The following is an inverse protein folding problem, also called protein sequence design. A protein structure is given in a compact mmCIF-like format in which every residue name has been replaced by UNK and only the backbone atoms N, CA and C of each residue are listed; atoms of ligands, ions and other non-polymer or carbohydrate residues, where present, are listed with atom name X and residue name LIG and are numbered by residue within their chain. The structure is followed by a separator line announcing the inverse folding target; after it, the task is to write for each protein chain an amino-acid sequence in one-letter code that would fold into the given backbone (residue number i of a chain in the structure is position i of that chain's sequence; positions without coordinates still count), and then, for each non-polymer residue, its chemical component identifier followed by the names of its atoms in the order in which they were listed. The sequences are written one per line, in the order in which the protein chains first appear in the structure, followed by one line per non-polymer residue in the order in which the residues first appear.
data_IF_636588467965
#
_entry.id   IF_636588467965
#
_cell.length_a   1.000
_cell.length_b   1.000
_cell.length_c   1.000
_cell.angle_alpha   90.00
_cell.angle_beta   90.00
_cell.angle_gamma   90.00
#
_symmetry.space_group_name_H-M   'P 1'
#
loop_
_entity.id
_entity.type
_entity.pdbx_description
1 polymer ?
#
# COMPACT_ATOMS: atom_id res chain seq x y z
N UNK A 1 8.52 -10.57 5.30
CA UNK A 1 7.22 -9.80 5.96
C UNK A 1 6.19 -11.50 6.71
N UNK A 2 5.84 -11.78 7.92
CA UNK A 2 4.77 -12.42 7.70
C UNK A 2 3.71 -11.66 8.74
N UNK A 3 2.76 -11.80 8.04
CA UNK A 3 0.95 -11.09 8.25
C UNK A 3 0.96 -11.66 10.07
N UNK A 4 0.61 -11.47 10.69
CA UNK A 4 -0.11 -11.88 12.34
C UNK A 4 -0.27 -10.48 13.17
N UNK A 5 -0.93 -10.88 14.50
CA UNK A 5 -1.67 -12.02 14.29
C UNK A 5 -3.00 -11.99 13.12
N UNK A 6 -3.38 -11.12 12.52
CA UNK A 6 -4.25 -10.61 11.69
C UNK A 6 -3.92 -11.37 10.34
N UNK A 7 -5.21 -11.35 9.54
CA UNK A 7 -4.25 -11.80 8.02
C UNK A 7 -4.03 -13.04 7.70
N UNK A 8 -4.46 -13.69 9.06
CA UNK A 8 -3.54 -15.37 8.71
C UNK A 8 -3.96 -16.31 8.55
N UNK A 9 -5.15 -16.40 8.00
CA UNK A 9 -6.52 -17.27 7.46
C UNK A 9 -5.99 -18.65 7.02
N UNK A 10 -4.77 -18.10 5.80
CA UNK A 10 -4.44 -19.66 4.84
C UNK A 10 -3.70 -20.13 6.00
N UNK A 11 -2.85 -19.65 6.97
CA UNK A 11 -1.90 -20.70 8.09
C UNK A 11 -3.17 -20.81 8.71
N UNK A 12 -4.22 -20.65 9.51
CA UNK A 12 -4.96 -21.08 10.34
C UNK A 12 -5.67 -22.47 9.90
N UNK A 13 -6.07 -22.27 8.46
CA UNK A 13 -7.02 -23.41 7.53
C UNK A 13 -5.94 -24.44 7.42
N UNK A 14 -4.46 -24.18 7.35
CA UNK A 14 -3.34 -25.36 7.02
C UNK A 14 -3.44 -26.00 7.81
N UNK A 15 -3.21 -25.30 9.50
CA UNK A 15 -2.94 -26.17 10.36
C UNK A 15 -3.83 -26.80 11.43
N UNK A 16 -5.13 -25.89 10.83
CA UNK A 16 -6.91 -26.89 11.12
C UNK A 16 -6.56 -28.09 10.19
N UNK A 17 -6.55 -27.99 9.39
CA UNK A 17 -6.42 -29.31 8.31
C UNK A 17 -5.74 -30.28 8.93
N UNK A 18 -4.03 -30.05 9.37
CA UNK A 18 -3.06 -30.88 10.20
C UNK A 18 -3.77 -31.21 11.33
N UNK A 19 -4.22 -30.15 12.38
CA UNK A 19 -4.96 -30.68 13.68
C UNK A 19 -6.19 -32.28 13.34
N UNK A 20 -7.01 -32.03 12.65
CA UNK A 20 -7.60 -33.03 12.06
C UNK A 20 -7.26 -34.08 11.69
N UNK A 21 -6.25 -34.44 10.88
CA UNK A 21 -5.19 -35.16 10.27
C UNK A 21 -5.14 -35.85 11.22
N UNK A 22 -3.91 -35.83 12.61
CA UNK A 22 -3.61 -36.10 13.44
C UNK A 22 -4.38 -36.27 14.42
N UNK A 23 -5.41 -35.76 14.73
CA UNK A 23 -6.47 -36.24 15.97
C UNK A 23 -6.54 -36.97 16.42
N UNK A 24 -6.66 -38.12 15.60
CA UNK A 24 -7.58 -39.41 16.18
C UNK A 24 -6.19 -40.51 16.84
N UNK A 25 -4.96 -39.81 15.69
CA UNK A 25 -3.49 -40.84 15.89
C UNK A 25 -2.61 -40.32 16.56
N UNK A 26 -2.26 -39.30 16.58
CA UNK A 26 -1.50 -38.39 17.96
C UNK A 26 -1.66 -37.00 18.07
N UNK A 27 -2.74 -36.90 19.08
CA UNK A 27 -2.89 -35.56 19.76
C UNK A 27 -2.00 -34.85 19.91
N UNK A 28 -1.04 -34.87 20.52
CA UNK A 28 0.35 -33.66 20.72
C UNK A 28 0.67 -33.51 19.44
N UNK A 29 0.99 -34.39 18.09
CA UNK A 29 1.26 -33.38 17.40
C UNK A 29 -0.02 -32.95 16.48
N UNK A 30 -1.14 -33.05 16.44
CA UNK A 30 -2.30 -32.70 16.24
C UNK A 30 -2.13 -31.02 16.81
N UNK A 31 -2.16 -30.54 18.45
CA UNK A 31 -2.38 -29.72 18.34
C UNK A 31 -0.64 -29.05 18.53
N UNK A 32 0.10 -28.99 18.11
CA UNK A 32 1.46 -28.82 17.97
C UNK A 32 1.39 -27.67 17.22
N UNK A 33 1.05 -27.01 16.24
CA UNK A 33 0.86 -25.60 15.42
C UNK A 33 -0.68 -25.70 15.01
N UNK A 34 -1.45 -25.90 16.02
CA UNK A 34 -3.01 -25.15 16.32
C UNK A 34 -2.62 -23.68 16.55
N UNK A 35 -3.82 -22.96 15.48
CA UNK A 35 -3.54 -21.75 15.80
C UNK A 35 -5.08 -20.75 16.09
N UNK A 36 -5.84 -21.53 16.16
CA UNK A 36 -7.22 -21.57 16.13
C UNK A 36 -7.97 -22.15 17.75
N UNK A 37 -8.44 -21.62 18.62
CA UNK A 37 -9.48 -22.05 19.47
C UNK A 37 -10.47 -22.61 19.09
N UNK A 38 -10.97 -23.79 19.16
CA UNK A 38 -12.02 -24.66 18.33
C UNK A 38 -13.03 -24.39 18.94
N UNK A 39 -12.99 -23.86 20.67
CA UNK A 39 -14.34 -23.63 20.98
C UNK A 39 -14.36 -22.35 20.26
N UNK A 40 -14.08 -21.41 19.56
CA UNK A 40 -13.94 -19.71 20.07
C UNK A 40 -15.40 -19.38 19.18
N UNK A 41 -15.71 -18.54 19.65
CA UNK A 41 -16.94 -18.16 19.46
C UNK A 41 -17.54 -16.36 19.40
N UNK A 42 -16.04 -16.05 18.48
CA UNK A 42 -16.07 -14.75 18.53
C UNK A 42 -16.94 -14.19 17.57
N UNK A 43 -17.34 -13.11 17.20
CA UNK A 43 -18.08 -12.63 15.88
C UNK A 43 -17.57 -11.57 15.68
N UNK A 44 -16.75 -11.77 14.68
CA UNK A 44 -16.13 -10.54 13.76
C UNK A 44 -16.24 -10.50 12.57
N UNK A 45 -15.73 -9.54 11.59
CA UNK A 45 -15.36 -9.61 10.32
C UNK A 45 -14.08 -8.23 10.13
N UNK A 46 -13.16 -9.26 9.29
CA UNK A 46 -12.01 -8.47 9.14
C UNK A 46 -12.31 -7.28 7.72
N UNK A 47 -11.72 -6.64 7.42
CA UNK A 47 -11.61 -5.51 6.42
C UNK A 47 -11.64 -6.29 4.83
N UNK A 48 -11.00 -7.44 5.32
CA UNK A 48 -11.16 -8.48 3.77
C UNK A 48 -12.65 -9.21 3.88
N UNK A 49 -13.43 -9.15 4.79
CA UNK A 49 -14.73 -9.59 4.94
C UNK A 49 -14.81 -11.11 5.27
N UNK A 50 -13.77 -11.42 6.05
CA UNK A 50 -13.31 -12.82 6.60
C UNK A 50 -13.85 -12.73 8.43
N UNK A 51 -14.01 -14.05 9.07
CA UNK A 51 -14.37 -14.05 10.39
C UNK A 51 -14.06 -14.75 10.83
N UNK A 52 -12.60 -15.26 10.69
CA UNK A 52 -11.60 -16.79 10.71
C UNK A 52 -9.77 -16.62 10.73
N UNK A 53 -9.83 -15.35 10.33
CA UNK A 53 -8.47 -14.74 10.00
C UNK A 53 -7.29 -14.54 11.12
N UNK A 54 -7.76 -14.09 12.42
CA UNK A 54 -6.97 -14.04 13.34
C UNK A 54 -6.86 -15.02 14.02
N UNK A 55 -4.81 -15.17 14.02
CA UNK A 55 -4.47 -16.18 15.13
C UNK A 55 -4.96 -16.32 16.54
N UNK A 56 -5.05 -16.93 17.30
CA UNK A 56 -5.58 -16.95 18.88
C UNK A 56 -3.87 -16.85 19.33
N UNK A 57 -3.99 -15.90 20.07
CA UNK A 57 -2.62 -15.57 20.84
C UNK A 57 -2.42 -15.39 22.00
N UNK A 58 -3.34 -16.41 22.62
CA UNK A 58 -3.00 -17.30 23.69
C UNK A 58 -2.89 -18.72 23.87
N UNK A 59 -2.80 -18.55 22.96
CA UNK A 59 -2.46 -20.22 22.84
C UNK A 59 -0.36 -20.46 22.42
N UNK A 60 -0.45 -21.53 23.25
CA UNK A 60 1.50 -21.52 22.88
C UNK A 60 1.81 -22.45 21.36
N UNK A 61 0.72 -22.77 20.78
CA UNK A 61 1.17 -23.02 19.56
C UNK A 61 1.54 -22.18 18.52
N UNK A 62 0.76 -20.97 18.83
CA UNK A 62 0.95 -19.85 17.81
C UNK A 62 2.28 -19.54 17.89
N UNK A 63 2.91 -19.17 19.21
CA UNK A 63 4.16 -18.93 19.27
C UNK A 63 4.89 -19.99 18.76
N UNK A 64 4.59 -21.16 18.96
CA UNK A 64 5.73 -22.24 18.85
C UNK A 64 5.67 -22.42 16.98
N UNK A 65 4.42 -22.35 15.91
CA UNK A 65 4.29 -21.67 14.72
C UNK A 65 5.16 -20.94 14.48
N UNK A 66 4.96 -19.22 14.80
CA UNK A 66 5.58 -18.40 14.41
C UNK A 66 7.34 -18.50 14.52
N UNK A 67 7.78 -19.23 15.27
CA UNK A 67 9.08 -19.75 15.56
C UNK A 67 9.50 -20.44 14.47
N UNK A 68 8.79 -21.41 14.08
CA UNK A 68 9.13 -22.40 13.18
C UNK A 68 9.63 -22.00 12.07
N UNK A 69 8.58 -20.49 11.58
CA UNK A 69 8.42 -19.85 10.60
C UNK A 69 9.74 -19.19 10.22
N UNK A 70 9.78 -18.26 11.01
CA UNK A 70 11.23 -17.37 11.39
C UNK A 70 12.55 -18.27 11.34
N UNK A 71 12.38 -19.35 11.85
CA UNK A 71 13.85 -20.41 11.86
C UNK A 71 14.00 -20.92 10.51
N UNK A 72 13.04 -21.50 9.80
CA UNK A 72 12.97 -21.55 8.61
C UNK A 72 13.89 -20.82 7.60
N UNK A 73 13.26 -19.58 7.28
CA UNK A 73 13.67 -18.17 6.91
C UNK A 73 15.02 -17.93 7.62
N UNK A 74 15.21 -18.08 8.88
CA UNK A 74 16.62 -17.89 8.82
C UNK A 74 17.70 -18.71 8.37
N UNK A 75 17.20 -19.93 7.95
CA UNK A 75 18.05 -20.65 7.68
C UNK A 75 17.79 -21.22 5.79
N UNK A 76 17.17 -20.29 5.21
CA UNK A 76 17.12 -20.14 3.94
C UNK A 76 17.95 -19.27 3.96
N UNK A 77 18.40 -17.73 4.49
CA UNK A 77 19.32 -16.95 4.67
C UNK A 77 20.06 -17.33 4.70
N UNK A 78 20.63 -18.02 5.77
CA UNK A 78 22.23 -18.61 6.00
C UNK A 78 22.53 -19.94 4.78
N UNK A 79 21.84 -20.98 4.13
CA UNK A 79 22.09 -21.30 2.97
C UNK A 79 22.43 -20.45 1.90
N UNK A 80 21.57 -19.21 1.69
CA UNK A 80 21.72 -18.21 0.94
C UNK A 80 23.08 -17.47 0.82
N UNK A 81 23.57 -17.32 1.91
CA UNK A 81 25.09 -16.62 2.24
C UNK A 81 24.61 -15.13 2.48
N UNK A 82 23.34 -15.00 2.90
CA UNK A 82 23.04 -13.33 2.98
C UNK A 82 21.92 -13.09 4.15
N UNK A 83 22.66 -11.91 4.87
CA UNK A 83 22.29 -12.00 5.99
C UNK A 83 20.68 -11.86 6.26
N UNK A 84 19.89 -12.35 7.25
CA UNK A 84 18.51 -12.12 7.52
C UNK A 84 18.49 -10.73 8.50
N UNK A 85 18.42 -9.32 7.48
CA UNK A 85 18.42 -8.30 8.37
C UNK A 85 16.85 -8.16 9.51
N UNK A 86 16.06 -7.80 9.11
CA UNK A 86 14.84 -8.05 10.00
C UNK A 86 13.90 -8.92 9.53
N UNK A 87 12.68 -9.02 10.87
CA UNK A 87 11.33 -9.99 10.24
C UNK A 87 10.11 -8.79 10.63
N UNK A 88 9.59 -8.75 9.56
CA UNK A 88 8.60 -7.92 9.53
C UNK A 88 7.25 -8.73 10.09
N UNK A 89 6.59 -8.55 11.01
CA UNK A 89 5.39 -9.16 11.55
C UNK A 89 4.20 -8.91 11.63
N UNK A 90 3.65 -7.98 10.47
CA UNK A 90 2.27 -7.63 10.16
C UNK A 90 1.85 -6.54 11.48
N UNK A 91 1.08 -6.79 12.29
CA UNK A 91 -0.18 -5.99 13.28
C UNK A 91 -1.24 -5.38 12.83
N UNK A 92 -0.94 -5.32 11.57
CA UNK A 92 -2.40 -4.47 11.02
C UNK A 92 -3.46 -5.42 11.02
N UNK A 93 -4.93 -4.24 11.26
CA UNK A 93 -6.45 -4.65 11.37
C UNK A 93 -6.68 -6.09 11.95
N UNK A 94 -5.92 -6.56 13.06
CA UNK A 94 -6.80 -7.08 13.88
C UNK A 94 -7.93 -7.14 13.93
N UNK A 95 -9.27 -7.41 13.72
CA UNK A 95 -10.97 -7.32 13.78
C UNK A 95 -11.05 -7.13 15.35
N UNK A 96 -11.77 -5.81 15.51
CA UNK A 96 -12.80 -6.08 16.39
C UNK A 96 -13.80 -7.01 16.71
N UNK A 97 -13.63 -7.61 18.09
CA UNK A 97 -14.15 -8.76 18.26
C UNK A 97 -13.82 -10.24 18.28
N UNK A 98 -12.58 -9.86 17.82
CA UNK A 98 -11.62 -10.91 17.27
C UNK A 98 -10.86 -11.43 19.13
N UNK A 99 -10.79 -13.04 19.57
CA UNK A 99 -10.87 -13.30 20.71
C UNK A 99 -11.80 -13.21 21.75
N UNK A 100 -12.78 -12.21 21.55
CA UNK A 100 -13.74 -12.33 22.90
C UNK A 100 -14.94 -13.45 23.16
N UNK A 101 -14.90 -14.11 22.30
CA UNK A 101 -15.77 -15.11 22.21
C UNK A 101 -14.64 -16.59 22.56
N UNK A 102 -13.66 -16.99 22.68
CA UNK A 102 -12.69 -17.59 23.05
C UNK A 102 -12.40 -18.27 24.27
N UNK A 103 -12.97 -18.96 25.10
CA UNK A 103 -12.46 -19.49 26.09
C UNK A 103 -11.05 -19.54 26.68
N UNK A 104 -10.25 -19.70 25.67
CA UNK A 104 -8.71 -20.07 25.94
C UNK A 104 -8.39 -18.49 26.34
N UNK A 105 -8.55 -17.69 25.16
CA UNK A 105 -8.21 -16.35 25.85
C UNK A 105 -8.81 -15.44 26.65
N UNK A 106 -10.31 -16.27 27.21
CA UNK A 106 -10.66 -15.76 28.55
C UNK A 106 -9.96 -15.89 29.68
N UNK A 107 -10.00 -17.57 29.54
CA UNK A 107 -8.77 -17.97 30.80
C UNK A 107 -7.55 -17.04 30.83
N UNK A 108 -6.96 -17.26 30.02
CA UNK A 108 -5.57 -16.62 29.64
C UNK A 108 -5.57 -14.89 30.12
N UNK A 109 -6.62 -14.23 29.81
CA UNK A 109 -6.92 -12.86 30.48
C UNK A 109 -6.96 -12.83 32.04
N UNK A 110 -7.52 -14.08 32.17
CA UNK A 110 -8.13 -14.02 34.00
C UNK A 110 -6.46 -14.31 34.49
N UNK A 111 -5.95 -14.95 34.15
CA UNK A 111 -4.55 -15.53 34.66
C UNK A 111 -3.22 -14.60 34.52
N UNK A 112 -3.70 -13.79 33.47
CA UNK A 112 -2.69 -12.72 33.57
C UNK A 112 -3.46 -11.71 34.10
N UNK A 113 -4.42 -10.79 34.50
CA UNK A 113 -4.97 -10.09 35.09
C UNK A 113 -5.21 -8.94 34.20
N UNK A 114 -5.44 -9.48 32.54
CA UNK A 114 -5.71 -8.70 32.00
C UNK A 114 -7.55 -7.81 31.71
N UNK A 115 -7.84 -6.86 31.51
CA UNK A 115 -9.09 -6.35 31.85
C UNK A 115 -9.48 -5.75 30.43
N UNK A 116 -8.57 -5.89 29.10
CA UNK A 116 -8.95 -5.18 28.08
C UNK A 116 -8.20 -6.17 27.21
N UNK A 117 -9.18 -6.78 25.61
CA UNK A 117 -9.30 -7.57 24.54
C UNK A 117 -7.33 -6.78 24.24
N UNK A 118 -7.27 -5.46 24.14
CA UNK A 118 -6.50 -5.24 23.39
C UNK A 118 -4.90 -5.32 23.58
N UNK A 119 -4.82 -5.63 25.84
CA UNK A 119 -3.98 -6.68 25.95
C UNK A 119 -3.10 -7.83 25.30
N UNK A 120 -3.86 -8.97 24.43
CA UNK A 120 -3.55 -9.65 24.27
C UNK A 120 -2.61 -9.42 22.66
N UNK A 121 -3.04 -8.01 21.95
CA UNK A 121 -2.04 -7.92 21.18
C UNK A 121 -0.72 -7.37 21.33
N UNK A 122 -1.09 -6.74 22.80
CA UNK A 122 0.28 -5.97 23.39
C UNK A 122 1.20 -7.21 23.90
N UNK A 123 0.77 -8.31 24.21
CA UNK A 123 1.20 -9.56 24.89
C UNK A 123 1.41 -10.63 23.57
N UNK A 124 0.86 -10.50 22.09
CA UNK A 124 1.74 -10.90 21.19
C UNK A 124 2.73 -10.33 20.88
N UNK A 125 2.77 -9.06 20.51
CA UNK A 125 4.03 -8.16 19.84
C UNK A 125 5.19 -8.05 20.80
N UNK A 126 4.89 -8.12 22.49
CA UNK A 126 6.01 -8.56 23.35
C UNK A 126 6.57 -9.72 22.65
N UNK A 127 6.12 -10.62 22.88
CA UNK A 127 6.65 -12.20 22.67
C UNK A 127 7.17 -12.26 21.36
N UNK A 128 6.81 -11.08 20.45
CA UNK A 128 7.55 -11.62 18.93
C UNK A 128 9.19 -11.08 19.16
N UNK A 129 8.86 -9.73 19.56
CA UNK A 129 9.77 -8.78 19.91
C UNK A 129 10.95 -9.61 20.29
N UNK A 130 10.35 -10.15 22.02
CA UNK A 130 11.80 -10.92 22.70
C UNK A 130 12.21 -11.84 22.05
N UNK A 131 11.56 -12.70 20.97
CA UNK A 131 12.19 -13.79 20.20
C UNK A 131 12.79 -13.22 19.60
N UNK A 132 12.57 -12.08 18.65
CA UNK A 132 13.39 -11.54 17.58
C UNK A 132 14.70 -11.34 18.33
N UNK A 133 14.82 -10.61 19.19
CA UNK A 133 15.79 -10.04 20.47
C UNK A 133 16.56 -11.25 20.60
N UNK A 134 16.13 -12.39 21.16
CA UNK A 134 16.66 -13.43 21.45
C UNK A 134 17.89 -13.86 20.51
N UNK A 135 17.15 -13.85 18.85
CA UNK A 135 17.66 -14.97 17.75
C UNK A 135 18.80 -13.73 17.21
N UNK A 136 18.75 -11.94 17.89
CA UNK A 136 19.49 -11.28 17.29
C UNK A 136 19.32 -10.34 16.17
N UNK A 137 18.04 -10.46 15.82
CA UNK A 137 17.06 -10.09 14.91
C UNK A 137 16.10 -8.77 15.06
N UNK A 138 16.53 -7.58 14.53
CA UNK A 138 15.62 -6.43 14.55
C UNK A 138 13.81 -6.28 14.42
N UNK A 139 13.19 -6.39 14.76
CA UNK A 139 11.54 -6.35 14.11
C UNK A 139 11.43 -5.40 13.29
N UNK A 140 10.19 -5.50 12.12
CA UNK A 140 9.65 -4.65 11.90
C UNK A 140 7.94 -4.95 11.72
N UNK A 141 7.41 -3.97 11.65
CA UNK A 141 5.65 -4.51 11.61
C UNK A 141 5.13 -3.13 11.21
N UNK A 142 3.57 -2.93 10.72
CA UNK A 142 2.79 -2.01 10.69
C UNK A 142 2.60 -1.22 11.35
N UNK A 143 1.97 -0.21 11.14
CA UNK A 143 1.85 1.22 12.37
C UNK A 143 1.62 1.16 13.86
N UNK A 144 0.43 -0.34 13.55
CA UNK A 144 -0.20 -0.82 14.96
C UNK A 144 0.63 -1.21 15.58
N UNK A 145 1.93 -2.02 15.60
CA UNK A 145 2.69 -2.27 16.08
C UNK A 145 3.22 -1.88 17.49
N UNK A 146 3.29 -0.16 17.00
CA UNK A 146 3.52 0.92 17.93
C UNK A 146 2.19 1.99 18.25
N UNK A 147 1.06 1.60 17.71
CA UNK A 147 0.09 2.83 18.03
C UNK A 147 -0.77 2.18 19.01
N UNK A 148 -0.82 2.30 20.28
CA UNK A 148 -1.88 2.28 21.42
C UNK A 148 -1.74 1.21 22.91
N UNK A 149 -0.50 1.08 22.11
CA UNK A 149 0.74 0.04 23.25
C UNK A 149 0.96 0.58 24.50
N UNK A 150 -0.02 0.61 25.57
CA UNK A 150 0.22 1.06 27.04
C UNK A 150 1.35 0.90 27.79
N UNK A 151 1.00 -0.89 27.95
CA UNK A 151 2.02 -1.92 28.40
C UNK A 151 3.24 -1.97 28.03
N UNK A 152 3.66 -1.63 26.67
CA UNK A 152 4.79 -2.23 26.42
C UNK A 152 5.73 -0.62 25.96
N UNK A 153 6.64 -0.31 26.97
CA UNK A 153 7.85 1.00 26.64
C UNK A 153 7.91 1.33 25.40
N UNK A 154 7.78 2.42 24.60
CA UNK A 154 8.29 2.76 23.83
C UNK A 154 9.87 2.67 23.34
N UNK A 155 10.40 3.12 24.24
CA UNK A 155 12.26 2.66 24.64
C UNK A 155 12.22 1.21 23.62
N UNK A 156 12.13 0.44 24.85
CA UNK A 156 11.91 -1.10 24.63
C UNK A 156 11.39 -1.19 23.07
N UNK A 157 10.35 -0.99 22.46
CA UNK A 157 10.10 -1.33 21.01
C UNK A 157 11.08 -0.26 20.20
N UNK A 158 11.24 1.09 20.22
CA UNK A 158 12.70 1.84 19.42
C UNK A 158 13.76 0.70 19.51
N UNK A 159 14.66 0.90 20.33
CA UNK A 159 15.71 0.12 20.70
C UNK A 159 15.72 -1.25 19.96
N UNK A 160 14.46 -2.08 19.63
CA UNK A 160 14.32 -3.68 18.90
C UNK A 160 13.95 -3.01 17.31
N UNK A 161 13.39 -2.19 17.00
CA UNK A 161 12.86 -1.63 15.42
C UNK A 161 13.89 -1.62 14.67
N UNK A 162 13.80 -2.85 13.58
CA UNK A 162 13.94 -1.84 12.23
C UNK A 162 14.21 -0.78 11.57
N UNK A 163 12.33 -0.82 11.00
CA UNK A 163 11.71 -0.28 10.33
C UNK A 163 9.87 -0.34 10.76
N UNK A 164 9.15 0.32 11.05
CA UNK A 164 8.07 0.37 11.41
C UNK A 164 7.22 1.19 9.68
N UNK A 165 6.35 0.52 9.36
CA UNK A 165 5.76 0.96 8.34
C UNK A 165 4.24 1.78 8.08
N UNK A 166 4.50 2.94 7.93
CA UNK A 166 3.39 3.77 7.92
C UNK A 166 3.01 4.28 6.88
N UNK A 167 1.64 3.60 6.55
CA UNK A 167 0.46 3.27 5.68
C UNK A 167 -0.68 3.96 5.73
N UNK A 168 -1.25 4.44 6.91
CA UNK A 168 -2.53 5.10 7.17
C UNK A 168 -2.02 6.72 6.48
N UNK A 169 -2.68 7.34 6.00
CA UNK A 169 -2.43 8.44 5.53
C UNK A 169 -3.68 9.32 5.33
N UNK A 170 -4.83 8.83 5.60
CA UNK A 170 -6.39 9.76 5.88
C UNK A 170 -6.17 11.09 7.00
N UNK A 171 -6.32 12.33 6.58
CA UNK A 171 -6.56 13.68 6.85
C UNK A 171 -7.63 13.69 7.79
N UNK A 172 -8.56 12.73 7.86
CA UNK A 172 -9.99 12.48 8.56
C UNK A 172 -9.95 12.06 9.60
N UNK A 173 -9.33 11.31 10.01
CA UNK A 173 -8.91 10.99 11.29
C UNK A 173 -7.52 10.76 12.17
N UNK A 174 -6.81 12.32 11.58
CA UNK A 174 -5.76 12.33 12.31
C UNK A 174 -4.94 11.45 11.85
N UNK A 175 -4.72 10.56 11.06
CA UNK A 175 -3.76 9.25 11.30
C UNK A 175 -2.68 9.17 10.00
N UNK A 176 -2.67 10.67 9.09
CA UNK A 176 -1.56 11.31 8.54
C UNK A 176 -0.52 12.09 9.33
N UNK A 177 -0.23 12.16 10.58
CA UNK A 177 0.17 12.89 11.44
C UNK A 177 1.09 11.87 12.15
N UNK A 178 0.54 10.45 12.36
CA UNK A 178 1.15 9.28 13.10
C UNK A 178 2.73 9.09 12.55
N UNK A 179 3.07 9.43 10.99
CA UNK A 179 4.38 9.32 10.87
C UNK A 179 5.42 10.42 11.60
N UNK A 180 5.25 11.27 11.91
CA UNK A 180 6.08 12.17 12.17
C UNK A 180 5.81 12.07 13.89
N UNK A 181 4.69 11.83 14.51
CA UNK A 181 4.87 11.62 15.72
C UNK A 181 5.76 10.40 15.88
N UNK A 182 5.56 9.24 15.38
CA UNK A 182 6.68 8.06 15.92
C UNK A 182 8.37 8.60 15.02
N UNK A 183 8.28 9.54 14.10
CA UNK A 183 9.81 9.80 14.16
C UNK A 183 10.22 10.67 14.99
N UNK A 184 9.35 11.30 15.85
CA UNK A 184 9.94 12.43 16.22
C UNK A 184 10.00 11.88 18.00
N UNK A 185 9.35 10.22 18.58
CA UNK A 185 9.73 9.84 19.28
C UNK A 185 11.08 8.72 19.10
N UNK A 186 11.31 8.94 18.20
CA UNK A 186 12.86 8.13 17.93
C UNK A 186 12.66 6.51 17.26
N UNK A 187 11.24 6.38 16.76
CA UNK A 187 10.98 5.54 16.13
C UNK A 187 11.74 5.59 14.62
N UNK A 188 12.04 4.18 13.91
CA UNK A 188 12.65 4.36 12.22
C UNK A 188 11.71 3.92 11.85
N UNK A 189 11.19 5.37 11.09
CA UNK A 189 9.57 4.97 10.10
C UNK A 189 10.12 4.56 8.53
N UNK A 190 9.49 3.71 7.95
CA UNK A 190 9.38 3.54 6.87
C UNK A 190 7.91 4.42 6.18
N UNK A 191 7.67 4.79 4.69
CA UNK A 191 7.03 5.94 4.03
C UNK A 191 6.19 4.44 3.44
N UNK A 192 5.09 4.36 3.68
CA UNK A 192 3.95 3.03 3.05
C UNK A 192 2.91 3.75 2.50
N UNK A 193 3.24 4.96 2.69
CA UNK A 193 1.68 5.92 2.09
C UNK A 193 0.71 5.18 1.08
N UNK A 194 -0.21 5.27 1.58
CA UNK A 194 -1.29 3.87 1.07
C UNK A 194 -1.77 5.45 -0.47
N UNK A 195 -1.54 6.59 -0.35
CA UNK A 195 -2.17 7.49 -1.06
C UNK A 195 -1.71 8.01 -2.14
N UNK A 196 0.01 7.38 -1.95
CA UNK A 196 1.55 7.53 -2.87
C UNK A 196 1.98 6.03 -3.52
N UNK A 197 1.71 5.07 -2.52
CA UNK A 197 2.81 3.56 -2.94
C UNK A 197 1.48 2.30 -2.64
N UNK A 198 0.80 3.02 -2.56
CA UNK A 198 -0.39 0.97 -2.32
C UNK A 198 -0.25 1.26 -4.14
N UNK A 199 0.15 0.38 -4.52
CA UNK A 199 0.37 0.20 -6.52
C UNK A 199 -1.45 -0.70 -6.92
N UNK A 200 -1.40 -1.50 -5.83
CA UNK A 200 -2.50 -2.16 -6.12
C UNK A 200 -4.19 -1.55 -6.29
N UNK A 201 -4.20 -0.21 -5.58
CA UNK A 201 -4.91 0.89 -5.92
C UNK A 201 -5.48 1.21 -7.63
N UNK A 202 -6.53 1.51 -8.60
CA UNK A 202 -6.66 1.78 -9.37
C UNK A 202 -6.20 3.21 -9.63
N UNK A 203 -5.87 3.04 -10.96
CA UNK A 203 -4.82 4.31 -11.56
C UNK A 203 -6.03 6.20 -11.50
N UNK A 204 -7.19 5.53 -11.67
CA UNK A 204 -8.45 6.16 -11.68
C UNK A 204 -9.54 5.73 -11.87
N UNK A 205 -10.62 6.93 -11.38
CA UNK A 205 -11.96 6.59 -11.50
C UNK A 205 -12.99 5.76 -12.94
N UNK A 206 -11.99 5.50 -14.03
CA UNK A 206 -12.47 4.81 -15.05
C UNK A 206 -13.32 3.34 -14.70
N UNK A 207 -14.18 3.08 -15.27
CA UNK A 207 -14.99 1.63 -14.88
C UNK A 207 -14.21 0.45 -15.85
N UNK A 208 -13.28 0.39 -16.69
CA UNK A 208 -12.43 -0.11 -16.92
C UNK A 208 -11.05 -0.33 -16.36
N UNK A 209 -10.69 0.53 -15.26
CA UNK A 209 -9.32 0.37 -14.67
C UNK A 209 -9.35 -0.67 -13.58
N UNK A 210 -8.99 -1.52 -13.36
CA UNK A 210 -8.74 -2.79 -12.48
C UNK A 210 -8.49 -1.93 -11.07
N UNK A 211 -8.60 -2.47 -10.15
CA UNK A 211 -7.70 -2.42 -8.67
C UNK A 211 -9.37 -1.33 -8.01
N UNK A 212 -8.60 -1.62 -6.10
CA UNK A 212 -9.59 -1.40 -5.24
C UNK A 212 -9.81 0.15 -5.43
N UNK A 213 -10.18 0.71 -4.63
CA UNK A 213 -10.42 2.63 -4.75
C UNK A 213 -10.38 3.20 -2.91
N UNK A 214 -10.58 2.04 -1.75
CA UNK A 214 -10.83 2.60 -0.48
C UNK A 214 -10.20 3.62 -0.12
N UNK A 215 -9.03 4.25 -0.32
CA UNK A 215 -8.06 5.18 -0.58
C UNK A 215 -7.81 6.24 -1.67
N UNK A 216 -8.93 5.83 -2.41
CA UNK A 216 -8.29 7.36 -3.51
C UNK A 216 -8.12 6.28 -4.81
N UNK A 217 -7.43 7.14 -5.81
CA UNK A 217 -6.93 6.25 -6.87
C UNK A 217 -5.70 6.64 -6.64
N UNK A 218 -4.22 5.86 -7.14
CA UNK A 218 -2.98 5.77 -7.42
C UNK A 218 -2.35 5.92 -8.95
N UNK A 219 -1.85 7.20 -9.23
CA UNK A 219 -1.20 6.83 -10.57
C UNK A 219 -0.06 7.11 -9.78
N UNK A 220 1.10 7.54 -11.43
CA UNK A 220 2.31 7.53 -11.42
C UNK A 220 2.52 8.76 -10.93
N UNK A 221 1.82 10.02 -11.02
CA UNK A 221 2.11 11.11 -10.58
C UNK A 221 2.05 11.28 -9.37
N UNK A 222 1.16 10.74 -8.64
CA UNK A 222 0.99 10.72 -6.89
C UNK A 222 2.55 9.93 -6.62
N UNK A 223 2.55 8.83 -7.10
CA UNK A 223 3.84 8.09 -6.57
C UNK A 223 5.05 9.09 -6.87
N UNK A 224 4.98 9.81 -7.98
CA UNK A 224 5.94 10.72 -7.67
C UNK A 224 6.28 12.10 -7.14
N UNK A 225 4.96 12.09 -6.50
CA UNK A 225 4.98 13.55 -5.62
C UNK A 225 4.78 13.93 -4.45
N UNK A 226 5.47 11.91 -3.98
CA UNK A 226 5.31 12.06 -2.14
C UNK A 226 6.57 13.04 -2.34
N UNK A 227 6.79 13.55 -0.53
CA UNK A 227 7.65 14.92 0.04
C UNK A 227 7.90 14.14 0.98
N UNK A 228 9.02 13.00 1.37
CA UNK A 228 9.17 12.64 2.73
C UNK A 228 8.88 13.21 3.95
N UNK A 229 9.65 14.68 3.73
CA UNK A 229 10.13 15.15 4.69
C UNK A 229 8.91 16.66 5.10
N UNK A 230 7.98 16.29 3.53
CA UNK A 230 6.53 17.30 4.01
C UNK A 230 5.37 16.97 3.53
N UNK A 231 5.06 15.61 3.83
CA UNK A 231 4.38 14.56 3.80
C UNK A 231 2.75 15.03 3.89
N UNK A 232 2.20 15.90 4.65
CA UNK A 232 0.96 16.91 4.35
C UNK A 232 0.60 17.28 2.68
N UNK A 233 1.93 17.90 2.18
CA UNK A 233 1.67 18.18 1.29
C UNK A 233 1.59 17.12 0.15
N UNK A 234 1.97 16.04 0.02
CA UNK A 234 2.24 14.66 -0.89
C UNK A 234 0.58 14.67 -1.69
N UNK A 235 -0.32 15.25 -0.77
CA UNK A 235 -1.64 14.54 -1.14
C UNK A 235 -2.38 16.17 -1.68
N UNK A 236 -1.83 16.98 -2.69
CA UNK A 236 -1.87 17.84 -3.63
C UNK A 236 -2.89 17.40 -4.48
N UNK A 237 -3.97 16.86 -4.78
CA UNK A 237 -4.56 16.31 -5.70
C UNK A 237 -5.80 16.14 -5.10
N UNK A 238 -5.76 15.75 -4.02
CA UNK A 238 -7.21 15.94 -2.73
C UNK A 238 -8.07 17.49 -2.74
N UNK A 239 -9.23 17.54 -2.83
CA UNK A 239 -10.10 18.58 -3.17
C UNK A 239 -10.35 19.36 -1.45
N UNK A 240 -9.13 18.32 -0.18
CA UNK A 240 -9.54 18.68 0.89
C UNK A 240 -7.82 19.52 1.05
N UNK A 241 -6.83 19.56 0.39
CA UNK A 241 -5.75 20.50 0.39
C UNK A 241 -6.03 21.67 0.92
N UNK A 242 -7.05 22.18 0.95
CA UNK A 242 -7.65 23.71 1.24
C UNK A 242 -7.27 23.38 2.87
N UNK A 243 -7.47 22.57 3.44
CA UNK A 243 -8.78 22.11 4.34
C UNK A 243 -7.64 22.00 5.57
N UNK A 244 -6.17 21.87 5.31
CA UNK A 244 -4.65 21.46 6.57
C UNK A 244 -4.63 22.67 6.47
N UNK A 245 -4.80 23.47 7.39
CA UNK A 245 -4.76 24.53 7.39
C UNK A 245 -4.69 24.76 8.99
N UNK A 246 -5.05 22.99 9.88
CA UNK A 246 -5.06 23.20 11.63
C UNK A 246 -3.32 22.86 11.76
N UNK A 247 -3.04 22.80 13.11
CA UNK A 247 -1.87 22.72 13.43
C UNK A 247 -1.28 21.34 13.59
N UNK A 248 -0.88 21.22 12.31
CA UNK A 248 -0.37 19.29 12.29
C UNK A 248 1.15 19.13 13.39
N UNK A 249 1.26 17.95 13.33
CA UNK A 249 2.65 17.43 14.05
C UNK A 249 3.57 17.69 12.81
N UNK A 250 4.76 18.93 13.12
CA UNK A 250 5.83 19.33 12.50
C UNK A 250 6.68 18.06 12.84
N UNK A 251 7.50 17.59 11.84
CA UNK A 251 8.50 17.00 11.69
C UNK A 251 9.83 17.63 12.07
N UNK A 252 10.54 17.24 13.41
CA UNK A 252 11.65 18.15 14.06
C UNK A 252 12.68 17.55 13.48
N UNK A 253 13.72 17.84 13.68
CA UNK A 253 15.47 17.70 13.13
C UNK A 253 15.85 16.56 13.47
N UNK A 254 15.39 15.96 14.48
CA UNK A 254 15.79 14.71 15.45
C UNK A 254 15.04 13.46 14.83
N UNK A 255 13.45 14.00 14.05
CA UNK A 255 12.83 12.76 13.70
C UNK A 255 12.71 12.97 11.95
N UNK A 256 13.48 13.94 11.56
CA UNK A 256 13.85 13.88 10.07
C UNK A 256 15.26 12.66 9.92
N UNK A 257 16.01 12.44 11.00
CA UNK A 257 17.04 11.21 10.93
C UNK A 257 16.34 9.55 11.09
N UNK A 258 15.07 9.50 11.62
CA UNK A 258 14.57 8.63 11.84
C UNK A 258 13.66 8.11 10.49
N UNK A 259 13.22 9.08 9.15
CA UNK A 259 12.76 8.53 8.25
C UNK A 259 13.80 7.37 7.61
N UNK A 260 13.51 6.37 7.38
CA UNK A 260 14.37 5.21 6.92
C UNK A 260 14.39 5.27 5.05
N UNK A 261 13.46 5.00 4.87
CA UNK A 261 13.22 5.01 3.64
C UNK A 261 11.44 5.45 2.97
N UNK A 262 11.12 4.64 2.05
CA UNK A 262 10.25 4.24 1.33
C UNK A 262 9.94 3.07 0.92
N UNK A 263 8.75 2.64 1.17
CA UNK A 263 8.19 1.44 0.84
C UNK A 263 6.73 1.47 -0.38
N UNK A 264 6.32 0.57 -1.05
CA UNK A 264 4.76 -0.08 -1.71
C UNK A 264 4.69 -1.21 -1.71
N UNK A 265 3.18 -1.29 -1.78
CA UNK A 265 2.57 -2.57 -1.11
C UNK A 265 1.69 -2.53 -2.66
N UNK A 266 2.36 -3.95 -2.87
CA UNK A 266 0.66 -4.30 -4.02
C UNK A 266 -0.13 -5.67 -3.72
N UNK A 267 -0.95 -5.55 -3.11
CA UNK A 267 -1.73 -6.41 -2.22
C UNK A 267 -2.76 -7.08 -3.73
N UNK A 268 -3.12 -8.37 -3.34
CA UNK A 268 -3.40 -9.33 -4.54
C UNK A 268 -4.79 -9.26 -4.77
N UNK A 269 -5.70 -8.93 -4.36
CA UNK A 269 -7.55 -9.18 -4.53
C UNK A 269 -7.56 -9.09 -5.75
N UNK A 270 -7.09 -7.91 -6.51
CA UNK A 270 -7.55 -7.57 -7.97
C UNK A 270 -7.00 -8.38 -8.67
N UNK A 271 -5.66 -9.16 -8.60
CA UNK A 271 -4.61 -9.49 -9.35
C UNK A 271 -4.87 -10.88 -9.76
N UNK A 272 -4.84 -11.01 -11.00
CA UNK A 272 -5.33 -12.49 -11.72
C UNK A 272 -4.62 -13.26 -12.23
N UNK A 273 -3.21 -12.44 -12.54
CA UNK A 273 -2.04 -13.40 -13.24
C UNK A 273 -0.74 -12.47 -13.31
N UNK A 274 0.33 -12.77 -13.55
CA UNK A 274 1.56 -12.00 -14.08
C UNK A 274 1.09 -10.72 -14.49
N UNK A 275 0.52 -10.52 -16.32
CA UNK A 275 0.13 -9.61 -16.30
C UNK A 275 -0.24 -7.93 -15.98
N UNK A 276 -1.17 -9.06 -15.14
CA UNK A 276 -2.16 -7.78 -13.81
C UNK A 276 -1.13 -7.43 -12.81
N UNK A 277 0.02 -8.14 -12.33
CA UNK A 277 0.90 -7.69 -11.38
C UNK A 277 2.07 -6.16 -12.43
N UNK A 278 2.48 -6.60 -13.44
CA UNK A 278 3.08 -5.68 -14.53
C UNK A 278 2.16 -4.64 -14.63
N UNK A 279 0.95 -4.52 -14.48
CA UNK A 279 0.11 -3.64 -15.35
C UNK A 279 0.03 -2.69 -14.01
N UNK A 280 -0.22 -2.99 -12.59
CA UNK A 280 -0.06 -2.89 -11.57
C UNK A 280 1.30 -1.59 -11.00
N UNK A 281 1.98 -2.43 -11.32
CA UNK A 281 2.91 -1.74 -11.32
C UNK A 281 3.70 -0.70 -12.17
N UNK A 282 3.49 -1.01 -13.17
CA UNK A 282 4.23 0.08 -14.08
C UNK A 282 3.69 1.04 -14.84
N UNK A 283 3.48 2.38 -14.25
CA UNK A 283 4.66 2.83 -14.19
C UNK A 283 4.75 3.78 -12.66
N UNK A 284 3.64 3.13 -11.85
CA UNK A 284 3.58 3.98 -10.91
C UNK A 284 4.64 3.49 -9.98
N UNK A 285 5.48 2.42 -10.18
CA UNK A 285 7.31 2.51 -9.37
C UNK A 285 8.04 2.60 -9.57
N UNK A 286 7.94 3.63 -10.65
CA UNK A 286 8.90 4.74 -11.07
C UNK A 286 8.98 5.86 -10.30
N UNK A 287 7.85 6.37 -9.82
CA UNK A 287 7.71 7.08 -8.87
C UNK A 287 8.22 6.71 -7.36
N UNK A 288 8.40 5.81 -6.91
CA UNK A 288 8.46 5.00 -5.54
C UNK A 288 10.08 5.40 -5.88
N UNK A 289 10.96 4.55 -7.14
CA UNK A 289 12.15 4.53 -7.48
C UNK A 289 13.02 6.08 -7.25
N UNK A 290 12.31 6.88 -7.87
CA UNK A 290 12.38 8.50 -7.68
C UNK A 290 12.62 8.78 -6.47
N UNK A 291 11.80 8.69 -5.71
CA UNK A 291 11.73 9.40 -4.39
C UNK A 291 13.10 8.18 -3.64
N UNK A 292 12.66 7.13 -3.63
CA UNK A 292 13.91 6.85 -2.92
C UNK A 292 15.73 7.18 -2.98
N UNK A 293 15.36 7.36 -4.42
CA UNK A 293 17.37 7.87 -5.43
C UNK A 293 16.77 9.45 -4.91
N UNK A 294 15.88 10.69 -4.74
CA UNK A 294 15.79 11.79 -4.48
C UNK A 294 14.54 11.61 -3.68
N UNK A 295 15.23 12.18 -2.26
CA UNK A 295 14.07 12.20 -1.56
C UNK A 295 13.98 13.70 -1.22
N UNK A 296 14.40 14.67 -1.44
CA UNK A 296 14.10 15.59 -1.51
C UNK A 296 13.96 16.88 -2.72
N UNK A 297 13.29 16.71 -3.56
CA UNK A 297 12.81 17.36 -4.49
C UNK A 297 13.20 18.84 -4.55
N UNK A 298 13.81 19.61 -5.59
CA UNK A 298 13.64 20.96 -6.01
C UNK A 298 12.24 22.17 -5.60
N UNK A 299 11.41 21.44 -5.75
CA UNK A 299 10.42 22.02 -4.94
C UNK A 299 9.67 22.12 -3.89
N UNK A 300 9.83 21.19 -2.89
CA UNK A 300 10.20 20.50 -1.50
C UNK A 300 10.13 22.10 -0.98
N UNK A 301 11.19 23.08 -0.80
CA UNK A 301 11.09 24.23 0.05
C UNK A 301 10.27 24.96 -0.31
N UNK A 302 9.65 25.08 -1.69
CA UNK A 302 8.55 26.05 -2.35
C UNK A 302 7.45 26.40 -1.81
N UNK A 303 6.82 26.95 -2.20
CA UNK A 303 5.40 27.34 -2.16
C UNK A 303 4.57 28.21 -2.92
N UNK A 304 3.28 27.70 -2.91
CA UNK A 304 2.20 28.75 -3.88
C UNK A 304 2.39 28.30 -5.38
N UNK A 305 2.81 29.58 -6.62
CA UNK A 305 2.90 29.30 -7.75
C UNK A 305 4.32 28.91 -7.91
N UNK A 306 5.12 28.99 -7.70
CA UNK A 306 6.78 28.93 -7.61
C UNK A 306 6.95 27.25 -7.62
N UNK A 307 6.24 27.01 -6.38
CA UNK A 307 5.75 25.57 -5.96
C UNK A 307 5.60 24.88 -7.18
N UNK A 308 4.45 25.52 -7.65
CA UNK A 308 3.71 24.57 -8.57
C UNK A 308 4.13 24.34 -10.00
N UNK A 309 4.64 25.53 -10.41
CA UNK A 309 5.18 25.18 -11.91
C UNK A 309 6.65 24.49 -11.38
N UNK A 310 7.65 24.91 -10.47
CA UNK A 310 8.56 23.98 -10.58
C UNK A 310 8.69 22.10 -10.48
N UNK A 311 6.82 21.92 -9.26
CA UNK A 311 6.39 20.84 -9.65
C UNK A 311 6.23 20.03 -10.84
N UNK A 312 5.30 20.48 -11.58
CA UNK A 312 5.10 20.61 -12.84
C UNK A 312 6.07 20.46 -13.97
N UNK A 313 7.24 21.16 -14.13
CA UNK A 313 8.47 21.29 -14.72
C UNK A 313 8.89 20.21 -14.53
N UNK A 314 9.36 19.42 -13.19
CA UNK A 314 9.96 18.14 -12.74
C UNK A 314 9.19 17.28 -13.21
N UNK A 315 7.91 17.16 -12.67
CA UNK A 315 6.72 15.80 -13.63
C UNK A 315 6.85 15.59 -15.14
N UNK A 316 6.89 16.83 -15.64
CA UNK A 316 7.13 17.14 -17.26
C UNK A 316 8.14 16.15 -17.59
N UNK A 317 9.74 16.71 -16.79
CA UNK A 317 11.08 15.60 -17.18
C UNK A 317 10.64 14.36 -16.79
N UNK A 318 9.83 13.64 -15.84
CA UNK A 318 9.47 12.39 -15.23
C UNK A 318 8.95 11.60 -16.13
N UNK A 319 7.73 12.05 -17.27
CA UNK A 319 7.41 11.29 -17.79
C UNK A 319 7.61 11.60 -19.65
N UNK A 320 8.66 12.67 -19.51
CA UNK A 320 9.53 13.06 -20.74
C UNK A 320 10.83 11.47 -20.63
N UNK A 321 11.04 11.07 -19.22
CA UNK A 321 12.28 9.96 -19.21
C UNK A 321 11.16 8.76 -19.68
N UNK A 322 9.98 8.58 -18.75
CA UNK A 322 8.93 7.17 -19.20
C UNK A 322 8.92 7.13 -20.76
N UNK A 323 9.01 8.32 -21.32
CA UNK A 323 8.49 7.76 -22.74
C UNK A 323 9.65 7.39 -23.44
N UNK A 324 10.75 8.19 -23.06
CA UNK A 324 12.06 7.60 -24.15
C UNK A 324 12.87 6.79 -23.65
N UNK A 325 12.80 6.45 -22.45
CA UNK A 325 13.61 5.54 -22.02
C UNK A 325 12.76 4.25 -21.32
N UNK A 326 12.24 4.45 -20.76
CA UNK A 326 11.65 3.05 -19.44
C UNK A 326 10.57 2.60 -20.32
N UNK A 327 9.65 3.27 -21.65
CA UNK A 327 8.95 2.38 -22.51
C UNK A 327 9.41 1.72 -23.36
N UNK A 328 10.44 2.06 -24.14
CA UNK A 328 10.91 1.36 -25.19
C UNK A 328 12.11 0.17 -24.68
N UNK A 329 12.20 -0.01 -22.99
CA UNK A 329 12.69 -0.83 -22.37
C UNK A 329 11.75 -1.96 -21.86
N UNK A 330 10.07 -1.35 -21.11
CA UNK A 330 9.49 -2.05 -21.21
C UNK A 330 9.29 -3.04 -22.13
N UNK A 331 9.11 -2.39 -23.74
CA UNK A 331 8.56 -2.91 -24.74
C UNK A 331 9.46 -3.71 -25.39
N UNK A 332 10.54 -3.72 -24.99
CA UNK A 332 11.64 -4.99 -25.27
C UNK A 332 12.05 -5.56 -23.99
N UNK A 333 11.95 -5.78 -23.12
CA UNK A 333 11.33 -6.78 -22.18
C UNK A 333 9.58 -7.15 -21.78
N UNK A 334 8.68 -7.07 -23.34
CA UNK A 334 7.55 -7.27 -23.26
C UNK A 334 6.81 -7.13 -21.58
N UNK A 335 7.06 -6.20 -21.63
CA UNK A 335 6.51 -6.02 -19.57
C UNK A 335 4.88 -5.20 -20.15
N UNK A 336 3.84 -5.62 -19.61
CA UNK A 336 2.90 -5.39 -19.58
C UNK A 336 2.12 -3.95 -19.24
N UNK A 337 3.21 -3.08 -19.17
CA UNK A 337 2.75 -1.71 -18.57
C UNK A 337 1.53 -0.63 -18.98
N UNK A 338 1.03 0.14 -18.34
CA UNK A 338 -0.42 0.90 -18.65
C UNK A 338 0.08 1.98 -19.10
N UNK A 339 -1.13 2.35 -20.01
CA UNK A 339 -0.74 3.96 -20.72
C UNK A 339 -1.99 4.41 -20.01
N UNK A 340 -1.58 5.65 -19.94
CA UNK A 340 -2.63 6.73 -19.41
C UNK A 340 -3.38 6.90 -20.04
N UNK A 341 -4.82 7.37 -20.25
CA UNK A 341 -5.56 7.55 -21.33
C UNK A 341 -5.54 8.69 -21.41
N UNK A 342 -5.82 9.52 -22.74
CA UNK A 342 -5.61 10.84 -22.70
C UNK A 342 -7.16 11.84 -22.09
N UNK A 343 -6.43 12.91 -22.07
CA UNK A 343 -7.46 13.80 -21.68
C UNK A 343 -8.07 14.43 -22.09
N UNK A 344 -9.59 14.74 -21.56
CA UNK A 344 -10.32 15.13 -22.80
C UNK A 344 -11.15 16.58 -22.28
N UNK A 345 -11.25 17.76 -22.93
CA UNK A 345 -11.58 18.85 -22.80
C UNK A 345 -12.46 19.46 -23.83
N UNK A 346 -13.55 19.69 -23.88
CA UNK A 346 -14.58 20.49 -24.60
C UNK A 346 -15.23 21.68 -24.51
N UNK A 347 -14.48 22.84 -24.78
CA UNK A 347 -14.93 24.28 -24.54
C UNK A 347 -15.94 24.55 -25.08
N UNK A 348 -16.65 26.17 -24.49
CA UNK A 348 -17.84 26.13 -24.45
C UNK A 348 -18.57 26.57 -26.28
N UNK A 349 -17.37 26.82 -27.19
CA UNK A 349 -17.31 26.77 -28.91
C UNK A 349 -17.50 25.30 -28.94
N UNK A 350 -17.36 24.52 -28.71
CA UNK A 350 -17.65 22.96 -28.63
C UNK A 350 -16.35 22.44 -29.40
N UNK A 351 -15.03 23.05 -29.58
CA UNK A 351 -13.94 22.61 -29.84
C UNK A 351 -13.45 21.37 -28.66
N UNK A 352 -12.89 20.08 -29.67
CA UNK A 352 -12.10 19.02 -28.33
C UNK A 352 -10.93 19.16 -28.22
N UNK A 353 -10.18 19.44 -27.27
CA UNK A 353 -8.90 19.58 -26.89
C UNK A 353 -8.24 18.34 -25.93
N UNK A 354 -6.99 18.15 -26.19
CA UNK A 354 -6.85 16.15 -25.95
C UNK A 354 -5.23 16.81 -25.35
N UNK A 355 -4.85 15.90 -24.59
CA UNK A 355 -3.46 16.07 -24.17
C UNK A 355 -3.23 14.33 -23.45
N UNK A 356 -2.14 14.32 -23.75
CA UNK A 356 -1.53 13.10 -23.23
C UNK A 356 0.32 13.82 -22.68
N UNK A 357 0.67 13.49 -21.26
CA UNK A 357 1.77 12.94 -20.78
C UNK A 357 3.11 12.60 -21.86
N UNK A 358 2.74 11.13 -22.26
CA UNK A 358 3.79 10.28 -23.11
C UNK A 358 3.92 10.83 -24.49
N UNK A 359 5.08 11.15 -24.47
CA UNK A 359 5.87 11.86 -25.60
C UNK A 359 6.06 10.69 -26.53
N UNK A 360 5.28 11.25 -27.95
CA UNK A 360 5.54 10.04 -29.04
C UNK A 360 4.26 9.27 -29.12
N UNK A 361 3.48 9.46 -28.23
CA UNK A 361 2.01 8.92 -28.75
C UNK A 361 0.88 9.49 -28.90
N UNK A 362 0.20 8.59 -29.85
CA UNK A 362 -1.11 9.05 -30.78
C UNK A 362 -2.33 8.93 -29.98
N UNK A 363 -2.41 10.07 -30.10
CA UNK A 363 -4.16 10.70 -29.53
C UNK A 363 -5.25 9.93 -30.74
N UNK A 364 -5.86 8.76 -30.99
CA UNK A 364 -6.69 8.52 -31.76
C UNK A 364 -7.99 9.05 -31.44
N UNK A 365 -9.42 9.44 -31.90
CA UNK A 365 -10.63 9.92 -31.75
C UNK A 365 -11.46 9.49 -32.47
N UNK A 366 -12.24 9.16 -31.99
CA UNK A 366 -13.88 9.17 -32.86
C UNK A 366 -14.65 10.46 -32.39
N UNK A 367 -15.88 10.79 -33.50
CA UNK A 367 -16.86 11.45 -32.97
C UNK A 367 -18.50 10.60 -33.40
N UNK A 368 -18.49 9.92 -33.37
CA UNK A 368 -19.65 9.12 -33.83
C UNK A 368 -19.98 7.88 -32.63
N UNK A 369 -19.45 7.82 -31.48
CA UNK A 369 -19.36 6.69 -30.15
C UNK A 369 -18.64 5.49 -30.65
N UNK A 370 -18.04 5.28 -32.10
CA UNK A 370 -17.20 4.15 -32.30
C UNK A 370 -16.22 4.37 -31.73
N UNK A 371 -15.91 3.13 -31.41
CA UNK A 371 -14.10 2.57 -30.41
C UNK A 371 -13.10 2.80 -31.36
N UNK A 372 -12.20 3.90 -30.74
CA UNK A 372 -10.91 4.48 -31.67
C UNK A 372 -10.08 3.28 -31.88
N UNK A 373 -9.50 3.19 -33.09
CA UNK A 373 -8.89 1.80 -33.67
C UNK A 373 -7.48 3.20 -34.14
N UNK A 374 -6.06 2.44 -34.79
CA UNK A 374 -4.90 2.97 -35.24
C UNK A 374 -5.18 3.11 -36.65
N UNK A 375 -6.84 3.38 -37.23
CA UNK A 375 -7.14 3.89 -37.99
C UNK A 375 -8.20 5.07 -37.98
N UNK A 376 -8.42 4.96 -37.14
CA UNK A 376 -9.05 6.66 -36.50
C UNK A 376 -8.31 7.66 -36.88
N UNK A 377 -8.83 8.83 -36.82
CA UNK A 377 -8.71 10.57 -37.06
C UNK A 377 -7.53 10.05 -35.64
N UNK A 378 -6.11 11.12 -35.68
CA UNK A 378 -5.18 11.30 -35.10
C UNK A 378 -5.88 12.74 -34.68
N UNK A 379 -5.62 12.98 -33.22
CA UNK A 379 -5.63 14.36 -32.69
C UNK A 379 -4.61 15.37 -32.59
N UNK A 380 -4.20 16.31 -33.37
CA UNK A 380 -3.29 16.82 -33.68
C UNK A 380 -3.56 18.25 -33.55
N UNK A 381 -4.76 18.87 -33.55
CA UNK A 381 -5.26 20.43 -33.35
C UNK A 381 -7.09 20.03 -32.61
N UNK A 382 -6.94 21.22 -32.23
CA UNK A 382 -8.54 21.37 -31.92
C UNK A 382 -9.73 21.01 -33.02
N UNK A 383 -10.57 20.49 -32.47
CA UNK A 383 -11.50 19.96 -33.10
C UNK A 383 -13.01 19.82 -33.20
N UNK A 384 -13.82 20.81 -33.99
CA UNK A 384 -15.36 21.51 -33.85
C UNK A 384 -16.17 19.75 -33.63
N UNK A 385 -16.45 19.35 -32.85
CA UNK A 385 -17.65 18.34 -32.16
C UNK A 385 -19.06 18.95 -31.91
N UNK A 386 -19.83 18.16 -33.16
CA UNK A 386 -21.09 18.67 -33.02
C UNK A 386 -21.71 17.32 -32.42
N UNK A 387 -22.41 17.56 -31.32
CA UNK A 387 -23.44 16.86 -30.77
C UNK A 387 -23.68 14.76 -30.76
N UNK A 388 -22.70 14.71 -30.76
CA UNK A 388 -22.40 13.05 -30.36
C UNK A 388 -20.98 13.02 -29.18
N UNK A 389 -20.63 11.62 -29.07
CA UNK A 389 -20.61 10.93 -27.91
C UNK A 389 -18.65 11.02 -28.25
N UNK A 390 -18.17 11.85 -27.69
CA UNK A 390 -16.39 11.58 -28.50
C UNK A 390 -15.76 10.65 -28.15
N UNK A 391 -14.87 9.69 -28.66
CA UNK A 391 -14.42 8.95 -27.61
C UNK A 391 -12.69 9.15 -28.00
N UNK A 392 -12.24 8.49 -27.26
CA UNK A 392 -10.42 8.62 -27.63
C UNK A 392 -9.45 7.69 -26.72
N UNK A 393 -8.37 7.29 -27.66
CA UNK A 393 -7.70 6.42 -27.14
C UNK A 393 -5.93 6.71 -27.33
N UNK A 394 -5.03 6.56 -26.32
CA UNK A 394 -3.99 7.07 -26.18
C UNK A 394 -3.09 5.19 -27.20
N UNK A 395 -2.43 5.10 -28.27
CA UNK A 395 -1.43 4.41 -29.14
C UNK A 395 0.15 4.94 -28.82
N UNK A 396 0.60 3.84 -28.11
CA UNK A 396 2.30 4.10 -28.24
C UNK A 396 2.51 2.42 -28.88
N UNK A 397 3.63 2.43 -30.21
CA UNK A 397 3.70 1.60 -30.61
C UNK A 397 2.50 0.52 -31.16
N UNK A 398 2.59 -0.76 -30.57
CA UNK A 398 1.18 -1.52 -30.57
C UNK A 398 0.25 -1.30 -28.97
N UNK A 399 0.88 -0.76 -27.88
CA UNK A 399 0.35 -0.89 -26.71
C UNK A 399 -1.09 0.64 -26.95
N UNK A 400 -2.19 0.49 -26.06
CA UNK A 400 -3.03 1.40 -26.44
C UNK A 400 -3.38 1.25 -24.93
N UNK A 401 -4.20 2.74 -24.51
CA UNK A 401 -5.12 3.05 -23.38
C UNK A 401 -6.05 2.32 -23.33
N UNK A 402 -6.98 2.40 -22.07
CA UNK A 402 -8.25 2.33 -21.81
C UNK A 402 -8.91 3.60 -22.61
N UNK A 403 -10.00 3.48 -23.18
CA UNK A 403 -11.04 4.21 -24.07
C UNK A 403 -11.60 5.05 -23.03
N UNK A 404 -11.35 6.61 -23.25
CA UNK A 404 -11.99 8.08 -22.66
C UNK A 404 -13.48 8.21 -23.33
N UNK A 405 -14.35 8.34 -22.80
CA UNK A 405 -15.42 8.93 -23.48
C UNK A 405 -15.87 10.33 -23.05
N UNK A 406 -16.23 11.36 -24.11
CA UNK A 406 -17.00 12.42 -23.16
C UNK A 406 -18.16 12.96 -24.38
N UNK A 407 -19.24 13.52 -23.68
CA UNK A 407 -20.58 13.59 -24.05
C UNK A 407 -20.63 14.89 -24.17
N UNK A 408 -20.31 15.81 -25.30
CA UNK A 408 -20.93 17.19 -25.23
C UNK A 408 -22.32 17.62 -24.34
N UNK A 409 -23.01 16.81 -24.20
CA UNK A 409 -24.63 17.66 -24.03
C UNK A 409 -24.59 17.49 -23.10
N UNK A 410 -23.40 17.02 -21.69
CA UNK A 410 -23.30 16.89 -20.42
C UNK A 410 -22.32 18.36 -20.31
N UNK A 411 -21.59 19.36 -20.28
CA UNK A 411 -20.63 20.27 -19.95
C UNK A 411 -20.72 21.24 -20.50
#
# INVERSE_FOLDING_TARGET
EIESPGHARAAIVAMKARYERYLETDPIKAHEYLLNDIHDASHYVSAQGYSDNVMNVAMPSTYRFMKKVIQELQLMYEEAGVPLKSIHIGGDEVAEGAWQGSPICKDFMLEYSMTDVQELSDYFIMRMVDFLKEQKIPFSGWQEVVLGHDEISEQYLTDNAFGISCWRTSANNHSDELIYKFANKGYPVILSNATNFYLDLAYDAHPDEPGHNWNGYVDESKSFALLPYCIYRSIRTHLLANQIQEEKTSLTAEGRKNIKGVESALWSETIRNYKGVEYYLFPKIMGLAERGWHSSPIWEPMTGIDEQLAFEKDLAFYYKRISQKEIPYWDKMNINYRLPFPGLYIDKDGFLFANTPILGGEIHYTTDGKEPTKNSKIWNKPVKCRTNEVKAKLFVGNKKSVTVSMNPQFY
#
